data_IF_653673878410
#
_entry.id   IF_653673878410
#
_cell.length_a   1.000
_cell.length_b   1.000
_cell.length_c   1.000
_cell.angle_alpha   90.00
_cell.angle_beta   90.00
_cell.angle_gamma   90.00
#
_symmetry.space_group_name_H-M   'P 1'
#
loop_
_entity.id
_entity.type
_entity.pdbx_description
1 polymer ?
#
# COMPACT_ATOMS: atom_id res chain seq x y z
N UNK A 1 70.97 -22.36 31.70
CA UNK A 1 70.03 -21.54 30.99
C UNK A 1 68.32 -22.37 31.32
N UNK A 2 67.30 -21.50 32.06
CA UNK A 2 66.15 -21.85 32.76
C UNK A 2 65.30 -23.16 31.98
N UNK A 3 64.76 -23.49 32.75
CA UNK A 3 63.48 -25.27 32.66
C UNK A 3 62.68 -24.66 32.01
N UNK A 4 62.15 -25.95 31.03
CA UNK A 4 60.97 -26.44 31.17
C UNK A 4 59.84 -25.62 31.08
N UNK A 5 58.58 -26.25 30.24
CA UNK A 5 57.48 -26.40 30.34
C UNK A 5 56.60 -26.22 29.02
N UNK A 6 55.95 -27.45 28.17
CA UNK A 6 54.66 -27.64 27.01
C UNK A 6 53.84 -26.52 27.27
N UNK A 7 53.26 -25.87 26.06
CA UNK A 7 51.80 -25.91 25.84
C UNK A 7 51.76 -26.10 24.91
N UNK A 8 50.68 -27.04 24.32
CA UNK A 8 50.21 -27.55 23.24
C UNK A 8 49.10 -26.55 22.33
N UNK A 9 49.86 -26.36 21.45
CA UNK A 9 48.67 -25.54 20.80
C UNK A 9 47.49 -26.35 19.56
N UNK A 10 46.38 -26.75 20.15
CA UNK A 10 45.98 -27.63 19.07
C UNK A 10 45.23 -26.90 18.33
N UNK A 11 45.18 -28.08 17.02
CA UNK A 11 43.93 -27.66 16.00
C UNK A 11 43.05 -26.82 16.26
N UNK A 12 42.80 -25.74 15.79
CA UNK A 12 41.64 -24.97 15.90
C UNK A 12 41.06 -24.19 14.54
N UNK A 13 41.03 -25.27 13.31
CA UNK A 13 40.26 -24.94 12.21
C UNK A 13 38.55 -25.66 12.40
N UNK A 14 38.11 -24.56 13.12
CA UNK A 14 36.67 -24.73 13.01
C UNK A 14 35.69 -23.48 13.22
N UNK A 15 35.26 -23.25 12.11
CA UNK A 15 34.13 -22.47 12.69
C UNK A 15 34.13 -21.57 11.07
N UNK A 16 34.46 -21.66 9.89
CA UNK A 16 33.43 -20.78 8.97
C UNK A 16 31.61 -21.61 8.83
N UNK A 17 31.52 -20.66 9.85
CA UNK A 17 29.56 -21.10 10.17
C UNK A 17 29.29 -20.65 8.65
N UNK A 18 28.34 -21.70 8.01
CA UNK A 18 27.49 -20.87 7.16
C UNK A 18 26.53 -20.02 7.65
N UNK A 19 26.58 -18.92 7.61
CA UNK A 19 25.34 -18.83 7.92
C UNK A 19 24.19 -18.63 7.26
N UNK A 20 23.97 -19.96 7.75
CA UNK A 20 22.43 -20.25 7.22
C UNK A 20 21.61 -19.15 7.11
N UNK A 21 20.55 -19.02 6.13
CA UNK A 21 20.06 -18.05 6.21
C UNK A 21 18.79 -18.40 7.04
N UNK A 22 18.50 -17.83 8.17
CA UNK A 22 17.37 -17.71 9.45
C UNK A 22 16.63 -17.54 9.12
N UNK A 23 15.73 -18.96 9.14
CA UNK A 23 14.45 -18.83 8.19
C UNK A 23 13.47 -17.95 9.00
N UNK A 24 13.02 -17.35 8.15
CA UNK A 24 12.16 -16.60 8.40
C UNK A 24 10.79 -17.73 8.13
N UNK A 25 10.10 -17.12 9.06
CA UNK A 25 9.01 -18.13 8.66
C UNK A 25 8.09 -18.03 7.46
N UNK A 26 7.81 -18.59 6.40
CA UNK A 26 7.62 -18.27 5.75
C UNK A 26 6.18 -17.68 5.39
N UNK A 27 5.94 -16.63 5.42
CA UNK A 27 4.33 -15.92 4.99
C UNK A 27 3.79 -16.89 3.61
N UNK A 28 2.95 -17.59 3.93
CA UNK A 28 2.85 -18.48 2.91
C UNK A 28 2.99 -17.88 1.39
N UNK A 29 3.83 -18.72 0.72
CA UNK A 29 3.97 -18.16 -0.34
C UNK A 29 2.98 -17.56 -1.56
N UNK A 30 3.15 -16.35 -1.66
CA UNK A 30 2.56 -15.64 -2.47
C UNK A 30 2.28 -15.39 -3.39
N UNK A 31 3.28 -16.63 -4.15
CA UNK A 31 3.53 -16.36 -5.67
C UNK A 31 3.66 -18.22 -5.80
N UNK A 32 3.06 -18.65 -6.49
CA UNK A 32 2.82 -20.35 -7.07
C UNK A 32 3.86 -20.86 -7.57
N UNK A 33 5.00 -20.05 -8.46
CA UNK A 33 6.16 -20.50 -8.74
C UNK A 33 7.47 -19.87 -9.31
N UNK A 34 8.18 -20.35 -8.71
CA UNK A 34 9.58 -19.53 -9.15
C UNK A 34 9.59 -18.85 -10.20
N UNK A 35 9.59 -19.39 -11.05
CA UNK A 35 9.65 -18.67 -12.88
C UNK A 35 8.55 -17.09 -12.55
N UNK A 36 7.80 -17.34 -11.93
CA UNK A 36 6.61 -15.93 -12.48
C UNK A 36 7.12 -14.89 -10.90
N UNK A 37 8.06 -16.11 -9.98
CA UNK A 37 8.39 -14.26 -9.19
C UNK A 37 9.90 -13.77 -10.24
N UNK A 38 10.74 -14.35 -10.59
CA UNK A 38 11.78 -13.87 -11.63
C UNK A 38 11.11 -12.97 -12.53
N UNK A 39 9.95 -13.37 -13.29
CA UNK A 39 9.41 -12.26 -14.05
C UNK A 39 8.88 -11.36 -13.99
N UNK A 40 8.16 -11.15 -11.99
CA UNK A 40 7.91 -9.76 -11.28
C UNK A 40 9.29 -9.38 -11.56
N UNK A 41 10.20 -9.53 -10.77
CA UNK A 41 11.36 -9.04 -10.47
C UNK A 41 11.83 -8.31 -11.42
N UNK A 42 12.08 -8.89 -12.92
CA UNK A 42 12.45 -8.33 -13.94
C UNK A 42 11.40 -7.14 -14.31
N UNK A 43 10.46 -7.12 -13.98
CA UNK A 43 9.63 -6.15 -14.63
C UNK A 43 9.64 -4.96 -13.61
N UNK A 44 10.29 -5.47 -12.55
CA UNK A 44 10.29 -4.24 -11.08
C UNK A 44 12.27 -3.34 -11.61
N UNK A 45 12.57 -4.11 -11.85
CA UNK A 45 14.19 -3.61 -12.18
C UNK A 45 13.88 -2.84 -13.69
N UNK A 46 13.48 -3.15 -14.33
CA UNK A 46 13.48 -2.72 -15.64
C UNK A 46 12.23 -1.48 -15.54
N UNK A 47 11.56 -0.76 -14.03
CA UNK A 47 10.63 0.39 -14.00
C UNK A 47 9.04 0.09 -14.75
N UNK A 48 8.85 -0.92 -14.98
CA UNK A 48 7.85 -1.15 -16.13
C UNK A 48 6.78 -0.92 -15.09
N UNK A 49 6.47 0.58 -14.74
CA UNK A 49 5.03 0.98 -14.29
C UNK A 49 3.95 0.28 -14.91
N UNK A 50 2.84 -0.27 -14.42
CA UNK A 50 1.83 -1.31 -15.18
C UNK A 50 1.35 0.31 -15.77
N UNK A 51 1.21 0.23 -16.42
CA UNK A 51 0.43 1.89 -17.32
C UNK A 51 -0.90 1.82 -16.68
N UNK A 52 -0.82 3.05 -15.96
CA UNK A 52 -1.95 3.74 -15.37
C UNK A 52 -3.42 3.86 -16.35
N UNK A 53 -4.05 2.91 -15.86
CA UNK A 53 -5.47 2.22 -16.55
C UNK A 53 -6.39 3.68 -16.39
N UNK A 54 -6.85 4.43 -17.98
CA UNK A 54 -7.81 5.30 -17.89
C UNK A 54 -8.84 4.79 -16.63
N UNK A 55 -9.96 5.64 -16.00
CA UNK A 55 -10.48 5.24 -14.92
C UNK A 55 -11.48 5.42 -16.32
N UNK A 56 -11.91 4.47 -16.62
CA UNK A 56 -13.65 4.89 -17.92
C UNK A 56 -14.96 4.26 -16.50
N UNK A 57 -16.19 4.72 -16.87
CA UNK A 57 -17.24 4.45 -16.46
C UNK A 57 -18.11 5.75 -15.89
N UNK A 58 -19.60 5.92 -15.64
CA UNK A 58 -20.40 6.46 -15.74
C UNK A 58 -20.28 6.74 -13.43
N UNK A 59 -19.63 5.85 -12.89
CA UNK A 59 -19.66 6.15 -11.16
C UNK A 59 -18.25 5.79 -11.00
N UNK A 60 -17.48 7.03 -9.99
CA UNK A 60 -16.76 7.05 -9.74
C UNK A 60 -16.49 6.69 -7.75
N UNK A 61 -15.74 5.74 -7.48
CA UNK A 61 -15.47 5.16 -6.30
C UNK A 61 -14.24 5.28 -5.51
N UNK A 62 -14.43 6.36 -4.50
CA UNK A 62 -12.80 6.16 -3.97
C UNK A 62 -13.02 4.83 -2.91
N UNK A 63 -12.07 3.91 -3.21
CA UNK A 63 -11.88 2.72 -2.67
C UNK A 63 -11.34 3.03 -1.75
N UNK A 64 -10.03 3.83 -1.63
CA UNK A 64 -9.07 3.44 -0.32
C UNK A 64 -8.12 4.62 -0.55
N UNK A 65 -7.45 5.11 0.57
CA UNK A 65 -6.44 6.05 0.96
C UNK A 65 -4.98 5.28 1.61
N UNK A 66 -3.80 5.16 1.27
CA UNK A 66 -2.35 4.86 1.83
C UNK A 66 -2.04 6.29 2.03
N UNK A 67 -1.79 6.41 3.26
CA UNK A 67 -0.63 7.67 3.48
C UNK A 67 1.02 6.48 4.25
N UNK A 68 1.97 7.33 3.47
CA UNK A 68 3.57 6.51 4.35
C UNK A 68 3.50 7.44 4.85
N UNK A 69 4.89 6.91 5.38
CA UNK A 69 5.35 7.88 6.38
C UNK A 69 6.49 8.79 6.23
N UNK A 70 6.92 8.75 4.65
CA UNK A 70 7.56 9.82 3.99
C UNK A 70 6.33 10.96 3.47
N UNK A 71 5.34 10.87 3.73
CA UNK A 71 4.28 11.64 3.68
C UNK A 71 3.61 11.50 2.50
N UNK A 72 4.08 11.09 1.44
CA UNK A 72 3.22 10.63 0.23
C UNK A 72 1.69 9.92 0.44
N UNK A 73 1.29 9.90 -0.25
CA UNK A 73 -0.48 9.42 -0.30
C UNK A 73 -0.82 9.14 -1.50
N UNK A 74 -1.52 7.62 -1.48
CA UNK A 74 -1.89 7.36 -2.92
C UNK A 74 -3.45 7.00 -2.58
N UNK A 75 -3.97 7.38 -3.23
CA UNK A 75 -5.47 6.93 -3.39
C UNK A 75 -6.34 6.21 -4.59
N UNK A 76 -6.81 5.24 -4.08
CA UNK A 76 -7.31 4.17 -4.87
C UNK A 76 -8.70 4.89 -6.04
N UNK A 77 -9.03 4.90 -6.83
CA UNK A 77 -9.98 5.30 -7.45
C UNK A 77 -10.53 4.39 -8.50
N UNK A 78 -11.64 3.54 -8.48
CA UNK A 78 -11.73 2.26 -9.05
C UNK A 78 -10.85 1.54 -8.95
N UNK A 79 -10.56 0.93 -7.79
CA UNK A 79 -8.88 -0.26 -7.94
C UNK A 79 -7.61 0.60 -8.54
N UNK A 80 -8.05 1.59 -8.92
CA UNK A 80 -6.89 2.11 -10.23
C UNK A 80 -5.92 3.17 -9.20
N UNK A 81 -4.62 3.15 -8.52
CA UNK A 81 -4.18 3.70 -7.72
C UNK A 81 -3.84 5.19 -8.53
N UNK A 82 -4.19 6.41 -7.59
CA UNK A 82 -3.58 7.65 -8.07
C UNK A 82 -2.97 8.42 -7.22
N UNK A 83 -1.97 9.23 -8.04
CA UNK A 83 -0.52 9.53 -7.57
C UNK A 83 -1.50 11.25 -7.05
N UNK A 84 -0.97 11.74 -5.90
CA UNK A 84 -0.97 13.03 -5.72
C UNK A 84 -1.12 14.06 -6.60
N UNK A 85 -1.80 14.86 -7.46
CA UNK A 85 -1.53 16.27 -8.00
C UNK A 85 -1.29 14.72 -9.81
N UNK A 86 -1.73 13.85 -9.79
CA UNK A 86 -1.32 13.48 -11.26
C UNK A 86 -2.77 12.74 -11.75
N UNK A 87 -2.93 13.12 -12.74
CA UNK A 87 -4.15 12.74 -13.53
C UNK A 87 -4.71 11.78 -14.82
N UNK A 88 -3.11 11.11 -15.11
CA UNK A 88 -3.10 10.21 -16.08
C UNK A 88 -3.85 9.78 -16.50
N UNK A 89 -4.69 9.49 -15.31
CA UNK A 89 -6.20 8.11 -15.47
C UNK A 89 -7.28 9.16 -16.06
N UNK A 90 -7.29 10.28 -16.09
CA UNK A 90 -8.21 11.63 -16.22
C UNK A 90 -9.01 12.17 -14.95
N UNK A 91 -8.06 11.75 -13.68
CA UNK A 91 -8.87 11.66 -12.59
C UNK A 91 -8.07 12.34 -11.33
N UNK A 92 -8.31 13.40 -11.25
CA UNK A 92 -7.28 14.07 -9.99
C UNK A 92 -7.97 13.93 -9.08
N UNK A 93 -7.21 13.48 -7.75
CA UNK A 93 -7.61 13.38 -6.00
C UNK A 93 -7.03 13.77 -5.62
N UNK A 94 -7.73 14.68 -4.93
CA UNK A 94 -6.88 15.09 -3.90
C UNK A 94 -7.86 15.03 -1.91
N UNK A 95 -6.73 13.97 -1.63
CA UNK A 95 -7.35 13.80 0.23
C UNK A 95 -7.24 14.53 1.28
N UNK A 96 -8.11 15.14 1.78
CA UNK A 96 -7.86 16.04 3.06
C UNK A 96 -6.86 15.77 4.13
N UNK A 97 -6.28 16.73 4.29
CA UNK A 97 -5.30 16.51 4.97
C UNK A 97 -5.60 16.03 6.93
N UNK A 98 -6.68 17.26 6.96
CA UNK A 98 -7.72 17.07 7.96
C UNK A 98 -8.22 16.15 8.47
N UNK A 99 -8.78 15.24 7.21
CA UNK A 99 -9.67 14.21 7.58
C UNK A 99 -9.25 13.24 5.81
N UNK A 100 -8.85 11.96 6.57
CA UNK A 100 -7.99 11.34 5.36
C UNK A 100 -9.05 10.32 4.97
N UNK A 101 -10.01 10.33 5.54
CA UNK A 101 -11.39 9.43 5.25
C UNK A 101 -11.94 10.06 4.29
N UNK A 102 -11.84 11.34 3.47
CA UNK A 102 -12.04 11.99 2.77
C UNK A 102 -10.85 12.45 1.33
N UNK A 103 -11.85 12.30 0.55
CA UNK A 103 -11.09 12.83 -0.95
C UNK A 103 -11.72 13.93 -1.88
N UNK A 104 -11.47 14.79 -2.61
CA UNK A 104 -11.85 15.30 -3.84
C UNK A 104 -11.61 14.94 -5.05
N UNK A 105 -12.19 14.10 -5.56
CA UNK A 105 -12.24 13.87 -6.95
C UNK A 105 -12.47 15.08 -8.05
N UNK A 106 -11.68 15.01 -9.41
CA UNK A 106 -12.14 16.00 -10.10
C UNK A 106 -11.65 14.84 -11.35
N UNK A 107 -12.97 14.14 -12.13
CA UNK A 107 -12.66 13.97 -13.84
C UNK A 107 -12.85 14.66 -14.83
N UNK A 108 -11.58 15.06 -15.28
CA UNK A 108 -10.95 15.84 -16.42
C UNK A 108 -11.71 17.56 -16.35
N UNK A 109 -12.87 17.82 -16.80
CA UNK A 109 -13.40 19.53 -16.37
C UNK A 109 -14.90 18.94 -15.62
N UNK A 110 -15.35 18.17 -15.02
CA UNK A 110 -16.34 18.13 -13.97
C UNK A 110 -16.15 18.81 -12.79
N UNK A 111 -17.37 19.31 -12.32
CA UNK A 111 -17.30 19.79 -10.52
C UNK A 111 -16.58 18.42 -9.93
N UNK A 112 -15.64 19.31 -9.16
CA UNK A 112 -15.22 18.50 -7.93
C UNK A 112 -16.38 17.54 -6.98
N UNK A 113 -16.13 16.62 -6.56
CA UNK A 113 -16.62 15.97 -5.89
C UNK A 113 -16.21 15.73 -4.37
N UNK A 114 -16.47 15.88 -3.36
CA UNK A 114 -15.76 15.41 -1.73
C UNK A 114 -16.62 13.90 -2.02
N UNK A 115 -15.74 13.15 -1.63
CA UNK A 115 -16.41 11.77 -1.36
C UNK A 115 -15.83 11.08 -0.15
N UNK A 116 -16.61 10.05 0.61
CA UNK A 116 -15.75 9.85 2.07
C UNK A 116 -15.08 8.20 1.11
N UNK A 117 -13.99 8.11 1.49
CA UNK A 117 -13.45 6.30 1.45
C UNK A 117 -14.58 5.12 1.69
N UNK A 118 -15.04 4.79 0.70
CA UNK A 118 -16.24 3.46 0.16
C UNK A 118 -17.27 4.37 -0.28
N UNK A 119 -17.75 5.40 -0.41
CA UNK A 119 -18.17 6.16 -1.37
C UNK A 119 -18.30 6.21 -2.84
N UNK A 120 -19.52 6.43 -3.50
CA UNK A 120 -19.20 6.18 -5.19
C UNK A 120 -20.50 7.13 -5.53
N UNK A 121 -19.92 7.84 -6.50
CA UNK A 121 -20.86 8.93 -6.87
C UNK A 121 -21.12 8.34 -8.81
N UNK A 122 -22.31 8.47 -9.42
CA UNK A 122 -22.34 8.87 -10.73
C UNK A 122 -22.19 9.96 -10.86
N UNK A 123 -21.54 10.70 -11.76
CA UNK A 123 -21.01 11.51 -12.92
C UNK A 123 -22.11 12.18 -13.63
N UNK A 124 -22.76 11.43 -14.18
CA UNK A 124 -24.24 12.15 -14.88
C UNK A 124 -25.04 12.85 -13.81
N UNK A 125 -25.62 11.56 -12.85
CA UNK A 125 -26.68 12.26 -12.02
C UNK A 125 -26.67 12.97 -10.84
N UNK A 126 -25.20 13.01 -10.51
CA UNK A 126 -24.30 13.56 -8.92
C UNK A 126 -24.99 13.04 -7.74
N UNK A 127 -25.42 11.83 -8.09
CA UNK A 127 -25.64 11.02 -6.79
C UNK A 127 -25.10 9.84 -6.26
N UNK A 128 -24.63 10.33 -4.80
CA UNK A 128 -23.60 9.55 -3.94
C UNK A 128 -24.76 8.20 -3.30
N UNK A 129 -23.31 7.19 -3.17
CA UNK A 129 -23.56 6.14 -2.93
C UNK A 129 -22.57 5.63 -1.40
N UNK A 130 -23.36 4.75 -0.40
CA UNK A 130 -22.19 4.35 0.58
C UNK A 130 -22.49 3.26 0.05
N UNK A 131 -21.23 2.41 0.56
CA UNK A 131 -20.34 1.38 0.28
C UNK A 131 -21.38 -0.03 1.25
N UNK A 132 -21.83 0.95 2.18
CA UNK A 132 -22.96 -0.45 2.97
C UNK A 132 -24.40 -0.17 2.75
N UNK A 133 -24.40 0.10 1.51
CA UNK A 133 -25.85 0.32 1.07
C UNK A 133 -27.07 0.78 1.92
N UNK A 134 -27.92 0.40 2.81
CA UNK A 134 -29.16 0.56 3.52
C UNK A 134 -28.66 0.38 4.73
N UNK A 135 -27.55 -0.68 4.78
CA UNK A 135 -27.05 -0.54 6.31
C UNK A 135 -26.45 0.96 7.15
N UNK A 136 -26.20 1.00 8.67
CA UNK A 136 -26.36 1.72 9.47
C UNK A 136 -24.68 1.23 10.54
N UNK A 137 -23.09 1.96 9.84
CA UNK A 137 -22.90 1.86 11.30
C UNK A 137 -22.27 3.29 12.50
N UNK A 138 -22.95 2.74 13.20
CA UNK A 138 -23.13 3.80 14.16
C UNK A 138 -21.66 3.64 15.45
N UNK A 139 -20.98 4.55 15.70
CA UNK A 139 -19.11 4.73 16.75
C UNK A 139 -20.45 4.99 17.87
N UNK A 140 -20.17 4.21 18.81
CA UNK A 140 -20.25 4.24 20.57
C UNK A 140 -19.00 4.72 20.75
N UNK A 141 -18.65 6.04 20.90
CA UNK A 141 -17.38 6.91 21.91
C UNK A 141 -18.00 6.60 23.11
N UNK A 142 -16.91 5.54 24.09
CA UNK A 142 -16.82 5.36 25.65
C UNK A 142 -16.40 6.65 25.77
N UNK A 143 -17.28 7.49 26.62
CA UNK A 143 -16.58 9.03 26.82
C UNK A 143 -15.28 8.56 27.63
N UNK A 144 -14.57 9.80 27.66
CA UNK A 144 -13.08 9.60 27.99
C UNK A 144 -13.35 9.82 29.48
N UNK A 145 -12.63 8.91 29.90
CA UNK A 145 -12.16 8.88 31.37
C UNK A 145 -11.52 10.43 31.51
N UNK A 146 -11.91 11.42 32.39
CA UNK A 146 -12.05 12.29 32.98
C UNK A 146 -10.75 11.93 33.74
N UNK A 147 -9.52 12.67 34.25
CA UNK A 147 -8.65 12.68 35.02
C UNK A 147 -8.41 13.82 35.81
#
# INVERSE_FOLDING_TARGET
MKAARLVAGAACLVGLAAALPAGAEPLGRLFFTPERRAALERQRQLNIQETQQVIEGATLTVSGVVRRSSGRTTTWVNNTPQEPGNAASGVRVEVDRANPARATVVAGEESPASLKVGEAINRATRETSSGVGEGRISVKRDGARAK
#
